data_IF_209685768019
#
_entry.id   IF_209685768019
#
_cell.length_a   1.000
_cell.length_b   1.000
_cell.length_c   1.000
_cell.angle_alpha   90.00
_cell.angle_beta   90.00
_cell.angle_gamma   90.00
#
_symmetry.space_group_name_H-M   'P 1'
#
loop_
_entity.id
_entity.type
_entity.pdbx_description
1 polymer ?
#
# COMPACT_ATOMS: atom_id res chain seq x y z
N UNK A 1 0.74 -31.09 9.82
CA UNK A 1 -0.07 -30.14 8.99
C UNK A 1 1.29 -29.29 7.56
N UNK A 2 0.79 -28.95 6.47
CA UNK A 2 1.65 -28.99 5.90
C UNK A 2 1.14 -26.91 6.30
N UNK A 3 2.66 -26.00 6.04
CA UNK A 3 2.74 -24.69 6.58
C UNK A 3 1.78 -24.22 6.05
N UNK A 4 0.92 -22.84 5.95
CA UNK A 4 0.47 -22.00 5.50
C UNK A 4 1.64 -21.09 4.62
N UNK A 5 1.03 -20.91 3.46
CA UNK A 5 2.25 -20.10 2.56
C UNK A 5 1.54 -18.69 2.50
N UNK A 6 2.38 -17.91 3.60
CA UNK A 6 1.95 -16.54 3.77
C UNK A 6 2.49 -16.00 1.89
N UNK A 7 3.86 -16.17 1.53
CA UNK A 7 4.40 -15.64 0.67
C UNK A 7 3.73 -15.73 -0.66
N UNK A 8 3.00 -16.89 -0.76
CA UNK A 8 1.90 -17.99 -1.35
C UNK A 8 0.95 -16.72 -1.99
N UNK A 9 0.61 -15.74 -1.25
CA UNK A 9 -0.54 -14.61 -1.31
C UNK A 9 -0.01 -13.48 -1.97
N UNK A 10 1.37 -13.04 -1.91
CA UNK A 10 1.61 -12.07 -2.91
C UNK A 10 3.05 -12.30 -3.64
N UNK A 11 2.85 -13.78 -3.95
CA UNK A 11 3.54 -14.77 -5.32
C UNK A 11 3.83 -13.64 -6.58
N UNK A 12 2.49 -13.30 -7.18
CA UNK A 12 2.37 -12.75 -8.30
C UNK A 12 2.89 -10.94 -8.33
N UNK A 13 2.58 -10.58 -7.02
CA UNK A 13 3.09 -9.35 -7.09
C UNK A 13 4.45 -9.13 -6.89
N UNK A 14 5.53 -10.35 -6.08
CA UNK A 14 6.79 -10.43 -6.17
C UNK A 14 7.16 -10.98 -7.75
N UNK A 15 6.60 -11.84 -8.38
CA UNK A 15 7.01 -12.02 -9.71
C UNK A 15 7.05 -10.70 -10.61
N UNK A 16 5.88 -9.62 -10.38
CA UNK A 16 5.55 -8.19 -10.89
C UNK A 16 7.19 -7.66 -10.68
N UNK A 17 7.50 -7.04 -9.22
CA UNK A 17 8.14 -6.58 -9.03
C UNK A 17 9.63 -7.03 -9.09
N UNK A 18 9.88 -8.31 -9.33
CA UNK A 18 11.01 -8.54 -9.77
C UNK A 18 11.24 -8.47 -11.25
N UNK A 19 9.92 -8.56 -12.24
CA UNK A 19 10.60 -8.02 -13.62
C UNK A 19 10.78 -7.03 -13.82
N UNK A 20 10.24 -6.08 -13.39
CA UNK A 20 10.62 -4.53 -13.51
C UNK A 20 11.88 -3.76 -12.66
N UNK A 21 12.87 -5.31 -12.00
CA UNK A 21 14.29 -4.45 -11.53
C UNK A 21 14.11 -4.26 -9.78
N UNK A 22 12.65 -4.50 -8.95
CA UNK A 22 12.19 -4.19 -7.60
C UNK A 22 12.65 -5.04 -6.56
N UNK A 23 12.92 -6.47 -7.56
CA UNK A 23 12.79 -7.72 -6.62
C UNK A 23 13.99 -8.48 -6.24
N UNK A 24 15.33 -8.69 -5.87
CA UNK A 24 16.48 -9.05 -6.10
C UNK A 24 15.83 -10.06 -5.43
N UNK A 25 16.63 -11.30 -6.77
CA UNK A 25 16.35 -13.04 -6.42
C UNK A 25 16.56 -13.32 -4.71
N UNK A 26 16.35 -14.12 -4.14
CA UNK A 26 17.04 -14.81 -2.68
C UNK A 26 16.19 -13.87 -1.80
N UNK A 27 17.59 -14.02 -0.43
CA UNK A 27 17.07 -13.81 0.94
C UNK A 27 18.04 -12.51 0.57
N UNK A 28 18.68 -12.20 0.05
CA UNK A 28 20.01 -11.23 -0.02
C UNK A 28 19.53 -9.68 -0.87
N UNK A 29 20.27 -8.49 -0.64
CA UNK A 29 19.56 -7.47 -0.68
C UNK A 29 20.28 -7.21 -2.55
N UNK A 30 20.22 -6.30 -3.20
CA UNK A 30 21.14 -5.79 -4.44
C UNK A 30 22.29 -6.10 -3.84
N UNK A 31 23.03 -6.56 -4.81
CA UNK A 31 24.82 -7.04 -4.99
C UNK A 31 25.30 -6.37 -6.71
N UNK A 32 26.33 -6.67 -6.77
CA UNK A 32 27.19 -6.26 -7.80
C UNK A 32 26.81 -7.34 -9.17
N UNK A 33 25.90 -7.48 -9.34
CA UNK A 33 25.83 -8.47 -10.77
C UNK A 33 24.30 -7.68 -11.78
N UNK A 34 23.84 -8.11 -13.00
CA UNK A 34 23.87 -8.06 -13.93
C UNK A 34 21.83 -7.47 -13.78
N UNK A 35 21.62 -8.07 -12.56
CA UNK A 35 20.28 -7.58 -12.40
C UNK A 35 20.02 -6.32 -11.81
N UNK A 36 21.31 -6.01 -10.89
CA UNK A 36 21.21 -4.59 -10.30
C UNK A 36 21.55 -3.66 -11.16
N UNK A 37 22.38 -4.16 -11.95
CA UNK A 37 22.96 -3.22 -13.37
C UNK A 37 21.09 -2.24 -14.12
N UNK A 38 20.72 -3.87 -14.13
CA UNK A 38 19.34 -3.73 -14.95
C UNK A 38 18.23 -2.95 -14.11
N UNK A 39 18.26 -2.99 -13.07
CA UNK A 39 17.54 -2.40 -11.99
C UNK A 39 17.63 -1.08 -12.18
N UNK A 40 18.80 -0.18 -12.12
CA UNK A 40 19.03 0.85 -12.08
C UNK A 40 19.06 1.63 -13.15
N UNK A 41 19.18 1.02 -14.36
CA UNK A 41 19.12 1.40 -15.48
C UNK A 41 17.76 1.81 -15.83
N UNK A 42 17.14 0.15 -15.67
CA UNK A 42 15.87 0.61 -15.72
C UNK A 42 15.06 2.17 -14.91
N UNK A 43 15.31 1.96 -13.75
CA UNK A 43 14.83 3.32 -12.69
C UNK A 43 15.18 4.57 -13.16
N UNK A 44 16.43 4.59 -13.71
CA UNK A 44 16.82 5.81 -14.09
C UNK A 44 16.37 6.25 -15.46
N UNK A 45 16.11 5.40 -16.45
CA UNK A 45 15.75 5.53 -17.84
C UNK A 45 14.24 5.87 -17.66
N UNK A 46 13.33 5.41 -17.38
CA UNK A 46 11.63 4.74 -17.35
C UNK A 46 11.28 6.24 -16.16
N UNK A 47 12.03 5.94 -14.91
CA UNK A 47 11.06 6.95 -13.67
C UNK A 47 11.88 7.95 -14.19
N UNK A 48 12.88 8.33 -13.35
CA UNK A 48 13.83 9.32 -13.53
C UNK A 48 13.81 10.93 -14.77
N UNK A 49 14.07 10.02 -15.88
CA UNK A 49 14.19 10.30 -17.25
C UNK A 49 12.84 11.13 -17.04
N UNK A 50 11.78 10.08 -17.66
CA UNK A 50 10.46 10.57 -17.96
C UNK A 50 10.14 11.79 -17.37
N UNK A 51 9.82 11.86 -15.75
CA UNK A 51 9.81 12.59 -15.14
C UNK A 51 10.58 14.28 -14.99
N UNK A 52 11.95 14.37 -15.36
CA UNK A 52 12.62 15.16 -15.88
C UNK A 52 11.55 15.82 -16.97
N UNK A 53 11.61 14.97 -17.87
CA UNK A 53 11.01 15.77 -19.06
C UNK A 53 9.63 16.64 -19.02
N UNK A 54 8.75 15.91 -18.11
CA UNK A 54 7.53 16.42 -17.21
C UNK A 54 7.88 17.63 -16.52
N UNK A 55 8.76 17.95 -15.66
CA UNK A 55 8.85 18.99 -15.18
C UNK A 55 9.98 19.92 -15.79
N UNK A 56 10.24 19.99 -16.60
CA UNK A 56 10.79 20.70 -17.19
C UNK A 56 9.81 21.44 -18.26
N UNK A 57 8.88 20.63 -18.51
CA UNK A 57 7.51 21.60 -19.15
C UNK A 57 6.80 21.80 -17.99
N UNK A 58 6.65 21.65 -17.25
CA UNK A 58 6.14 22.53 -16.15
C UNK A 58 6.09 23.60 -16.25
N UNK A 59 7.89 23.93 -15.94
CA UNK A 59 8.68 25.25 -15.77
C UNK A 59 8.33 26.24 -17.00
N UNK A 60 8.05 25.12 -18.23
CA UNK A 60 8.01 26.55 -19.58
C UNK A 60 6.28 26.76 -19.79
N UNK A 61 5.35 26.14 -18.79
CA UNK A 61 3.96 26.39 -18.90
C UNK A 61 3.67 27.38 -17.63
N UNK A 62 4.65 27.84 -17.09
CA UNK A 62 3.66 28.27 -15.31
C UNK A 62 3.28 29.31 -15.28
N UNK A 63 3.10 29.91 -16.72
CA UNK A 63 2.45 31.83 -17.11
C UNK A 63 0.88 30.95 -17.74
N UNK A 64 0.79 29.64 -17.60
CA UNK A 64 -0.59 29.30 -17.61
C UNK A 64 -1.17 28.33 -16.75
N UNK A 65 -2.20 28.74 -15.65
CA UNK A 65 -2.85 27.98 -15.10
C UNK A 65 -3.70 27.20 -15.26
N UNK A 66 -4.05 27.07 -16.20
CA UNK A 66 -5.37 25.64 -16.29
C UNK A 66 -4.03 24.34 -17.23
N UNK A 67 -2.96 24.59 -17.72
CA UNK A 67 -1.79 23.93 -18.61
C UNK A 67 -1.30 23.29 -16.87
N UNK A 68 -0.99 24.66 -15.94
CA UNK A 68 -0.58 23.80 -14.91
C UNK A 68 -1.42 23.18 -14.49
N UNK A 69 -2.31 23.52 -13.77
CA UNK A 69 -3.28 22.69 -13.16
C UNK A 69 -3.26 20.94 -13.65
N UNK A 70 -3.54 20.85 -14.59
CA UNK A 70 -4.15 20.48 -15.37
C UNK A 70 -2.65 18.98 -15.59
N UNK A 71 -1.67 19.64 -15.29
CA UNK A 71 -0.28 18.51 -14.80
C UNK A 71 0.37 18.40 -14.01
N UNK A 72 0.71 19.29 -13.16
CA UNK A 72 1.03 19.48 -11.36
C UNK A 72 0.69 17.87 -11.05
N UNK A 73 -0.89 17.58 -10.68
CA UNK A 73 -0.62 16.74 -9.91
C UNK A 73 -0.27 15.30 -10.43
N UNK A 74 -0.21 15.04 -11.78
CA UNK A 74 -0.25 13.72 -12.22
C UNK A 74 1.72 13.71 -12.20
N UNK A 75 2.49 14.57 -12.93
CA UNK A 75 3.63 15.14 -12.20
C UNK A 75 3.92 14.76 -10.50
N UNK A 76 3.31 15.15 -9.84
CA UNK A 76 3.73 14.82 -8.31
C UNK A 76 3.45 13.47 -7.72
N UNK A 77 2.17 12.61 -8.80
CA UNK A 77 1.97 10.95 -8.17
C UNK A 77 3.17 10.74 -8.82
N UNK A 78 3.75 11.01 -9.94
CA UNK A 78 4.51 10.11 -10.53
C UNK A 78 6.25 10.22 -10.11
N UNK A 79 6.44 11.73 -10.00
CA UNK A 79 7.68 11.61 -8.38
C UNK A 79 7.48 10.74 -7.01
N UNK A 80 6.53 11.10 -6.61
CA UNK A 80 5.94 10.07 -5.44
C UNK A 80 5.95 8.91 -5.58
N UNK A 81 5.76 8.21 -7.22
CA UNK A 81 6.19 7.04 -7.49
C UNK A 81 7.44 6.60 -7.35
N UNK A 82 8.32 7.42 -8.22
CA UNK A 82 9.89 7.48 -8.23
C UNK A 82 10.36 7.42 -6.95
N UNK A 83 10.06 7.99 -5.73
CA UNK A 83 10.52 8.27 -4.76
C UNK A 83 10.00 6.42 -3.99
N UNK A 84 9.07 5.93 -4.00
CA UNK A 84 8.77 5.12 -3.56
C UNK A 84 9.39 3.75 -3.96
N UNK A 85 9.73 3.57 -5.49
CA UNK A 85 10.86 2.58 -6.31
C UNK A 85 12.05 3.02 -5.18
N UNK A 86 12.77 3.83 -5.22
CA UNK A 86 14.20 4.46 -4.33
C UNK A 86 14.16 3.75 -3.22
N UNK A 87 12.63 3.80 -2.39
CA UNK A 87 12.89 3.32 -0.89
C UNK A 87 12.53 1.96 -1.05
N UNK A 88 11.97 1.36 -2.28
CA UNK A 88 11.74 -0.15 -1.88
C UNK A 88 13.18 -1.08 -1.67
N UNK A 89 14.03 0.16 -3.12
CA UNK A 89 15.35 -0.40 -3.02
C UNK A 89 16.38 -0.31 -1.89
N UNK A 90 16.26 1.09 -1.54
CA UNK A 90 17.38 1.18 -0.23
C UNK A 90 17.05 0.57 0.75
N UNK A 91 15.45 -0.06 1.89
CA UNK A 91 15.37 -0.92 2.45
C UNK A 91 14.77 -2.30 2.19
N UNK A 92 15.35 -2.45 0.88
CA UNK A 92 14.86 -4.16 0.66
C UNK A 92 15.34 -5.29 1.63
N UNK A 93 16.22 -5.03 2.56
CA UNK A 93 16.82 -5.50 3.45
C UNK A 93 16.18 -6.40 4.92
N UNK A 94 15.64 -4.88 5.10
CA UNK A 94 14.33 -4.48 6.02
C UNK A 94 12.88 -5.76 5.92
N UNK A 95 12.66 -5.75 4.65
CA UNK A 95 11.55 -5.71 3.66
C UNK A 95 11.52 -7.68 3.50
N UNK A 96 13.17 -8.20 3.31
CA UNK A 96 13.20 -9.96 3.22
C UNK A 96 13.13 -10.34 4.76
N UNK A 97 13.51 -9.40 5.24
CA UNK A 97 13.28 -9.44 6.83
C UNK A 97 11.94 -10.23 7.59
N UNK A 98 11.00 -9.01 7.62
CA UNK A 98 10.07 -9.07 7.61
C UNK A 98 9.20 -10.37 6.61
N UNK A 99 9.52 -10.38 5.65
CA UNK A 99 9.32 -11.85 4.91
C UNK A 99 9.80 -13.19 5.20
N UNK A 100 10.49 -13.43 6.03
CA UNK A 100 11.49 -14.64 6.35
C UNK A 100 10.60 -14.31 7.81
N UNK A 101 10.59 -13.54 8.73
CA UNK A 101 9.50 -13.49 10.17
C UNK A 101 8.25 -13.88 10.02
N UNK A 102 7.48 -13.42 8.81
CA UNK A 102 5.81 -13.80 8.58
C UNK A 102 6.20 -15.40 8.77
N UNK A 103 6.91 -16.49 8.01
CA UNK A 103 6.67 -17.53 8.01
C UNK A 103 7.02 -18.34 8.96
N UNK A 104 7.74 -17.91 10.05
CA UNK A 104 8.47 -18.21 10.85
C UNK A 104 6.79 -19.44 11.97
N UNK A 105 7.72 -20.06 12.59
CA UNK A 105 6.83 -21.01 12.94
C UNK A 105 5.90 -20.66 14.13
N UNK A 106 5.94 -19.40 14.67
CA UNK A 106 5.28 -18.75 15.24
C UNK A 106 4.36 -17.97 14.85
N UNK A 107 4.48 -17.59 13.83
CA UNK A 107 3.25 -17.02 12.40
C UNK A 107 2.43 -17.78 12.09
N UNK A 108 2.12 -19.20 12.41
CA UNK A 108 1.72 -20.07 11.39
C UNK A 108 0.09 -20.44 12.27
N UNK A 109 -0.62 -20.55 11.45
CA UNK A 109 -2.19 -21.23 12.06
C UNK A 109 -1.55 -22.49 12.26
N UNK A 110 -2.29 -22.61 13.88
CA UNK A 110 -2.50 -23.56 14.24
C UNK A 110 -3.41 -25.45 13.75
N UNK A 111 -4.36 -24.30 13.59
CA UNK A 111 -5.56 -25.41 13.22
C UNK A 111 -6.72 -24.80 11.95
N UNK A 112 -7.28 -26.11 11.37
CA UNK A 112 -8.54 -25.98 10.44
C UNK A 112 -9.10 -23.90 10.55
N UNK A 113 -9.65 -23.90 12.04
CA UNK A 113 -10.16 -22.73 12.40
C UNK A 113 -9.37 -21.38 12.03
N UNK A 114 -8.39 -21.45 12.53
CA UNK A 114 -7.37 -20.34 12.75
C UNK A 114 -6.98 -19.80 10.73
N UNK A 115 -6.89 -20.73 10.24
CA UNK A 115 -7.04 -21.01 8.56
C UNK A 115 -8.05 -20.41 8.01
N UNK A 116 -9.41 -20.35 8.91
CA UNK A 116 -11.01 -20.17 8.03
C UNK A 116 -10.66 -18.86 8.73
N UNK A 117 -10.20 -18.04 9.66
CA UNK A 117 -10.56 -16.81 10.10
C UNK A 117 -9.16 -15.92 9.78
N UNK A 118 -8.51 -15.97 8.82
CA UNK A 118 -7.32 -15.20 8.22
C UNK A 118 -8.02 -15.17 6.93
N UNK A 119 -9.18 -16.11 6.34
CA UNK A 119 -9.13 -15.74 4.84
C UNK A 119 -10.28 -14.49 4.51
N UNK A 120 -11.04 -13.83 5.44
CA UNK A 120 -11.56 -12.73 4.97
C UNK A 120 -10.67 -11.61 4.91
N UNK A 121 -9.44 -11.79 5.59
CA UNK A 121 -8.32 -10.33 5.23
C UNK A 121 -7.73 -10.31 4.04
N UNK A 122 -7.58 -11.74 3.56
CA UNK A 122 -6.71 -12.27 2.44
C UNK A 122 -7.84 -11.76 1.46
N UNK A 123 -8.78 -12.13 1.41
CA UNK A 123 -10.32 -12.05 0.25
C UNK A 123 -10.24 -10.18 0.15
N UNK A 124 -10.51 -9.92 1.28
CA UNK A 124 -10.53 -8.55 1.37
C UNK A 124 -8.83 -7.63 0.85
N UNK A 125 -8.02 -8.32 1.18
CA UNK A 125 -6.77 -7.37 0.29
C UNK A 125 -7.04 -8.01 -1.32
N UNK A 126 -7.12 -9.37 -1.39
CA UNK A 126 -6.94 -9.51 -3.01
C UNK A 126 -8.05 -8.20 -3.75
N UNK A 127 -9.56 -8.16 -3.12
CA UNK A 127 -10.70 -7.26 -3.51
C UNK A 127 -9.98 -5.59 -3.58
N UNK A 128 -9.48 -5.59 -2.68
CA UNK A 128 -8.76 -3.75 -2.83
C UNK A 128 -7.74 -3.45 -4.03
N UNK A 129 -6.89 -5.00 -3.57
CA UNK A 129 -5.86 -4.85 -4.45
C UNK A 129 -5.75 -4.73 -6.26
N UNK A 130 -6.85 -5.72 -6.42
CA UNK A 130 -7.85 -5.96 -7.89
C UNK A 130 -8.45 -4.59 -8.44
N UNK A 131 -8.91 -3.95 -7.45
CA UNK A 131 -10.17 -2.79 -7.68
C UNK A 131 -9.41 -1.49 -7.99
N UNK A 132 -8.12 -1.53 -7.03
CA UNK A 132 -6.87 -0.53 -7.40
C UNK A 132 -6.29 -0.60 -8.71
N UNK A 133 -6.09 -2.04 -9.23
CA UNK A 133 -5.59 -2.24 -10.35
C UNK A 133 -6.38 -2.04 -11.40
N UNK A 134 -7.76 -2.67 -11.52
CA UNK A 134 -8.56 -2.60 -12.79
C UNK A 134 -8.63 -0.92 -12.73
N UNK A 135 -8.55 0.20 -11.81
CA UNK A 135 -9.14 1.43 -11.96
C UNK A 135 -7.32 1.96 -12.74
N UNK A 136 -6.83 1.84 -12.18
CA UNK A 136 -5.15 2.04 -12.50
C UNK A 136 -5.23 2.06 -13.79
N UNK A 137 -5.02 0.15 -14.25
CA UNK A 137 -4.89 0.04 -15.67
C UNK A 137 -5.97 0.40 -16.88
N UNK A 138 -7.46 1.34 -16.17
CA UNK A 138 -8.03 1.91 -17.01
C UNK A 138 -7.84 2.86 -17.49
N UNK A 139 -7.26 3.68 -16.48
CA UNK A 139 -6.27 4.92 -16.09
C UNK A 139 -5.60 4.97 -17.45
N UNK A 140 -4.43 3.79 -17.46
CA UNK A 140 -3.77 4.19 -18.44
C UNK A 140 -3.96 3.76 -19.79
N UNK A 141 -4.79 3.08 -20.23
CA UNK A 141 -5.50 2.35 -21.06
C UNK A 141 -5.99 3.69 -21.85
N UNK A 142 -6.94 4.45 -21.22
CA UNK A 142 -7.54 5.47 -21.92
C UNK A 142 -6.49 6.55 -22.05
N UNK A 143 -5.58 6.95 -21.07
CA UNK A 143 -4.46 7.98 -21.34
C UNK A 143 -3.69 7.73 -22.83
N UNK A 144 -3.69 6.40 -22.89
CA UNK A 144 -2.52 6.22 -24.56
C UNK A 144 -3.62 6.25 -25.07
N UNK A 145 -4.82 5.75 -25.27
CA UNK A 145 -5.71 5.93 -26.48
C UNK A 145 -6.57 6.78 -26.59
N UNK A 146 -6.67 7.96 -25.98
CA UNK A 146 -7.22 9.73 -25.74
C UNK A 146 -6.39 10.28 -27.10
N UNK A 147 -5.31 10.45 -27.35
CA UNK A 147 -4.56 11.53 -28.39
C UNK A 147 -4.87 10.60 -29.98
N UNK A 148 -5.59 9.24 -30.11
CA UNK A 148 -5.74 8.48 -31.00
C UNK A 148 -7.58 8.60 -30.84
N UNK A 149 -7.86 9.02 -30.35
CA UNK A 149 -9.70 9.11 -30.19
C UNK A 149 -9.82 10.79 -30.23
N UNK A 150 -9.15 11.04 -30.27
CA UNK A 150 -9.50 12.47 -30.09
C UNK A 150 -8.94 13.14 -31.65
N UNK A 151 -8.66 12.40 -32.18
CA UNK A 151 -7.70 12.35 -33.88
C UNK A 151 -6.55 13.48 -33.49
N UNK A 152 -6.19 14.12 -32.39
CA UNK A 152 -5.18 14.61 -31.84
C UNK A 152 -3.52 13.96 -32.34
N UNK A 153 -3.34 12.60 -32.19
CA UNK A 153 -2.12 12.05 -32.89
C UNK A 153 -2.05 12.46 -34.41
N UNK A 154 -2.59 13.14 -35.46
CA UNK A 154 -2.29 13.97 -36.32
C UNK A 154 -2.34 14.73 -36.14
N UNK A 155 -2.27 15.30 -35.15
CA UNK A 155 -1.21 16.73 -34.29
C UNK A 155 0.40 16.64 -33.80
N UNK A 156 0.55 15.29 -34.19
CA UNK A 156 1.85 14.90 -33.18
C UNK A 156 1.68 15.25 -31.96
N UNK A 157 0.26 15.30 -31.11
CA UNK A 157 0.65 15.60 -29.75
C UNK A 157 0.74 14.38 -28.85
N UNK A 158 1.22 14.09 -28.03
CA UNK A 158 1.98 13.27 -26.99
C UNK A 158 0.98 13.22 -26.26
N UNK A 159 0.46 11.66 -25.60
CA UNK A 159 0.10 11.26 -24.39
C UNK A 159 0.12 11.97 -23.01
N UNK A 160 1.35 12.44 -22.79
CA UNK A 160 1.44 13.46 -22.06
C UNK A 160 2.84 14.55 -22.18
N UNK A 161 1.93 15.73 -21.61
CA UNK A 161 3.30 16.92 -21.82
C UNK A 161 4.20 16.74 -21.11
N UNK A 162 5.07 17.39 -22.18
CA UNK A 162 6.63 17.03 -21.64
C UNK A 162 7.68 17.37 -23.21
N UNK A 163 8.58 18.31 -22.17
CA UNK A 163 9.45 18.86 -23.56
C UNK A 163 10.54 17.66 -23.61
N UNK A 164 10.89 18.03 -24.79
CA UNK A 164 12.34 17.26 -25.20
C UNK A 164 13.35 18.34 -26.07
N UNK A 165 14.64 17.42 -25.68
CA UNK A 165 15.86 18.36 -26.50
C UNK A 165 15.55 18.15 -27.86
N UNK A 166 14.69 17.42 -28.76
CA UNK A 166 14.17 17.48 -29.81
C UNK A 166 13.02 17.30 -30.96
N UNK A 167 13.15 17.80 -31.93
CA UNK A 167 11.73 17.90 -32.44
C UNK A 167 10.67 16.65 -32.29
N UNK A 168 9.60 16.66 -31.33
CA UNK A 168 8.71 15.61 -30.91
C UNK A 168 7.44 15.91 -32.56
N UNK A 169 7.93 16.28 -33.49
CA UNK A 169 6.39 16.29 -34.71
C UNK A 169 6.91 16.46 -35.65
N UNK A 170 8.16 15.48 -35.89
CA UNK A 170 8.81 14.76 -36.98
C UNK A 170 8.49 13.46 -36.66
N UNK A 171 8.15 12.16 -37.89
CA UNK A 171 8.02 11.20 -37.98
C UNK A 171 10.00 10.71 -38.07
N UNK A 172 10.56 9.66 -37.37
CA UNK A 172 10.34 8.74 -36.89
C UNK A 172 10.32 9.25 -35.08
N UNK A 173 10.83 10.34 -34.97
CA UNK A 173 11.43 10.63 -33.48
C UNK A 173 9.88 10.76 -32.65
N UNK A 174 8.68 11.18 -33.22
CA UNK A 174 7.06 11.64 -32.62
C UNK A 174 6.97 9.88 -31.94
N UNK A 175 7.18 9.06 -32.82
CA UNK A 175 6.70 7.63 -32.73
C UNK A 175 7.52 6.61 -31.40
N UNK A 176 8.71 6.80 -31.47
CA UNK A 176 9.56 7.12 -30.87
C UNK A 176 9.31 7.12 -29.14
N UNK A 177 8.75 8.23 -29.27
CA UNK A 177 8.73 9.17 -27.99
C UNK A 177 7.86 8.37 -27.37
N UNK A 178 6.44 8.55 -28.32
CA UNK A 178 4.86 8.20 -27.72
C UNK A 178 5.79 6.43 -27.10
N UNK A 179 5.96 5.34 -28.11
CA UNK A 179 6.30 4.74 -27.08
C UNK A 179 7.22 4.68 -25.92
N UNK A 180 8.21 5.62 -25.87
CA UNK A 180 8.88 5.94 -24.68
C UNK A 180 7.69 6.29 -23.51
N UNK A 181 7.19 7.29 -23.29
CA UNK A 181 6.24 7.45 -22.75
C UNK A 181 5.49 6.33 -21.99
N UNK A 182 4.65 5.50 -22.86
CA UNK A 182 4.11 4.59 -22.73
C UNK A 182 4.89 3.68 -22.01
N UNK A 183 5.87 3.12 -22.79
CA UNK A 183 6.76 2.06 -21.59
C UNK A 183 7.20 2.84 -19.94
N UNK A 184 7.32 4.01 -20.14
CA UNK A 184 7.74 4.52 -18.87
C UNK A 184 6.70 4.69 -17.95
N UNK A 185 5.86 5.19 -18.36
CA UNK A 185 4.20 5.11 -17.64
C UNK A 185 3.42 3.76 -16.96
N UNK A 186 3.82 2.64 -18.16
CA UNK A 186 3.32 1.12 -17.91
C UNK A 186 4.24 0.95 -16.69
N UNK A 187 5.71 1.37 -16.80
CA UNK A 187 6.60 0.94 -16.10
C UNK A 187 6.66 1.35 -14.52
N UNK A 188 6.10 2.73 -14.77
CA UNK A 188 5.73 3.03 -13.24
C UNK A 188 4.51 2.97 -11.93
N UNK A 189 3.30 2.71 -13.21
CA UNK A 189 2.05 1.63 -12.27
C UNK A 189 2.14 1.04 -12.16
N UNK A 190 3.09 -0.24 -13.12
CA UNK A 190 3.36 -1.68 -12.46
C UNK A 190 4.14 -1.66 -11.00
N UNK A 191 4.91 -0.28 -11.03
CA UNK A 191 6.09 -0.11 -9.64
C UNK A 191 4.56 -0.08 -8.34
N UNK A 192 4.04 1.03 -8.81
CA UNK A 192 3.20 1.68 -7.78
C UNK A 192 2.11 0.53 -7.48
N UNK A 193 1.48 -0.20 -7.99
CA UNK A 193 0.56 -1.23 -7.94
C UNK A 193 1.50 -1.95 -6.87
N UNK A 194 3.02 -2.55 -7.66
CA UNK A 194 3.28 -3.50 -6.46
C UNK A 194 3.68 -3.08 -5.34
N UNK A 195 4.40 -1.93 -5.13
CA UNK A 195 4.28 -0.98 -3.73
C UNK A 195 3.21 -1.29 -2.76
N UNK A 196 2.48 -0.70 -3.29
CA UNK A 196 1.22 -0.56 -2.86
C UNK A 196 0.26 -1.60 -2.22
N UNK A 197 0.56 -2.63 -3.22
CA UNK A 197 -0.05 -3.78 -2.42
C UNK A 197 0.63 -4.63 -1.48
N UNK A 198 1.78 -4.33 -1.62
CA UNK A 198 2.93 -4.65 -0.50
C UNK A 198 2.82 -4.41 0.49
N UNK A 199 2.28 -3.43 0.87
CA UNK A 199 2.38 -2.34 1.82
C UNK A 199 1.10 -2.81 2.90
N UNK A 200 -0.18 -2.56 1.78
CA UNK A 200 -1.34 -3.04 2.00
C UNK A 200 -0.89 -4.89 2.55
N UNK A 201 -0.47 -5.60 1.90
CA UNK A 201 0.13 -7.10 2.32
C UNK A 201 0.27 -7.06 3.96
N UNK A 202 1.73 -5.98 4.19
CA UNK A 202 2.53 -6.23 5.27
C UNK A 202 0.99 -5.89 6.46
N UNK A 203 0.56 -4.43 6.01
CA UNK A 203 -0.75 -4.48 7.30
C UNK A 203 -1.57 -5.60 7.67
N UNK A 204 -2.55 -5.61 6.17
CA UNK A 204 -3.32 -7.38 6.25
C UNK A 204 -2.98 -8.33 6.78
N UNK A 205 -1.24 -8.67 6.84
CA UNK A 205 -0.83 -10.21 7.88
C UNK A 205 -0.39 -9.77 9.06
N UNK A 206 -0.59 -8.39 9.72
CA UNK A 206 -0.49 -7.81 10.63
C UNK A 206 -1.70 -8.28 11.42
N UNK A 207 -2.83 -7.50 10.63
CA UNK A 207 -4.07 -8.02 11.18
C UNK A 207 -4.86 -9.32 11.52
N UNK A 208 -4.64 -10.02 10.50
CA UNK A 208 -4.70 -11.59 10.50
C UNK A 208 -4.16 -12.54 11.62
N UNK A 209 -2.62 -12.23 12.05
CA UNK A 209 -1.84 -12.40 13.09
C UNK A 209 -2.56 -12.18 14.81
N UNK A 210 -3.54 -10.93 14.60
CA UNK A 210 -4.05 -10.39 15.88
C UNK A 210 -5.68 -11.35 15.92
N UNK A 211 -5.87 -11.52 14.88
CA UNK A 211 -7.03 -12.60 14.38
C UNK A 211 -7.08 -13.75 15.03
N UNK A 212 -5.55 -14.66 15.04
CA UNK A 212 -4.85 -15.97 15.25
C UNK A 212 -5.13 -15.68 16.89
N UNK A 213 -4.19 -14.80 17.22
CA UNK A 213 -3.71 -14.56 18.78
C UNK A 213 -5.42 -14.07 19.44
N UNK A 214 -6.03 -13.67 19.27
CA UNK A 214 -7.75 -13.23 19.49
C UNK A 214 -8.23 -14.82 19.76
N UNK A 215 -8.19 -16.36 18.79
CA UNK A 215 -8.72 -17.19 18.91
C UNK A 215 -7.84 -18.00 20.19
N UNK A 216 -5.99 -17.43 19.58
CA UNK A 216 -5.27 -18.71 20.95
C UNK A 216 -6.27 -18.01 22.36
N UNK A 217 -6.01 -16.20 22.27
CA UNK A 217 -6.69 -16.00 23.97
C UNK A 217 -8.14 -16.59 24.41
N UNK A 218 -8.94 -16.75 23.65
CA UNK A 218 -10.10 -17.34 23.64
C UNK A 218 -10.16 -18.49 24.23
N UNK A 219 -9.62 -19.39 23.43
CA UNK A 219 -9.49 -20.57 23.68
C UNK A 219 -8.46 -21.15 24.84
N UNK A 220 -8.07 -19.98 25.84
CA UNK A 220 -7.57 -20.43 26.98
C UNK A 220 -8.13 -21.30 27.97
N UNK A 221 -8.81 -22.73 28.20
CA UNK A 221 -9.53 -23.41 28.50
C UNK A 221 -8.00 -24.36 29.87
N UNK A 222 -8.50 -24.35 30.88
CA UNK A 222 -8.01 -25.20 31.73
C UNK A 222 -7.97 -26.57 31.10
N UNK A 223 -7.47 -27.61 30.46
CA UNK A 223 -7.38 -28.86 30.40
C UNK A 223 -8.16 -29.28 31.31
N UNK A 224 -9.82 -30.37 30.69
CA UNK A 224 -10.30 -30.60 31.78
C UNK A 224 -9.78 -32.36 32.75
N UNK A 225 -8.48 -32.46 32.35
CA UNK A 225 -8.17 -33.33 32.90
C UNK A 225 -7.72 -33.21 34.40
N UNK A 226 -8.13 -34.93 35.15
CA UNK A 226 -8.17 -34.09 36.65
C UNK A 226 -6.66 -34.55 37.76
N UNK A 227 -5.27 -33.72 36.82
CA UNK A 227 -4.31 -33.24 37.20
C UNK A 227 -3.89 -32.00 37.53
N UNK A 228 -3.26 -31.96 38.90
CA UNK A 228 -2.43 -30.78 39.01
C UNK A 228 -1.53 -29.73 38.05
N UNK A 229 -0.79 -30.17 37.07
CA UNK A 229 -0.46 -29.80 35.87
C UNK A 229 -1.34 -29.00 34.92
N UNK A 230 -2.70 -28.58 34.91
CA UNK A 230 -3.33 -27.82 34.06
C UNK A 230 -3.29 -26.46 34.53
N UNK A 231 -2.74 -25.69 35.42
CA UNK A 231 -2.34 -24.27 36.07
C UNK A 231 -1.38 -24.22 35.09
N UNK A 232 -0.05 -25.13 34.92
CA UNK A 232 0.90 -24.80 34.28
C UNK A 232 1.04 -24.87 33.02
N UNK A 233 0.20 -25.66 32.16
CA UNK A 233 -0.53 -25.39 30.78
C UNK A 233 -0.81 -24.42 30.78
N UNK A 234 -2.00 -24.03 31.54
CA UNK A 234 -2.31 -22.30 30.73
C UNK A 234 -1.91 -21.33 30.87
N UNK A 235 -0.97 -21.34 32.33
CA UNK A 235 0.36 -20.24 32.37
C UNK A 235 1.51 -20.39 30.81
N UNK A 236 1.91 -21.71 30.59
CA UNK A 236 2.33 -21.50 29.31
C UNK A 236 1.52 -21.23 28.11
N UNK A 237 0.82 -21.32 27.88
CA UNK A 237 0.24 -20.97 26.83
C UNK A 237 -0.11 -19.52 26.84
N UNK A 238 -0.28 -18.79 28.07
CA UNK A 238 -0.67 -17.21 28.42
C UNK A 238 0.89 -16.93 27.54
N UNK A 239 1.77 -17.68 28.44
CA UNK A 239 3.24 -17.10 27.23
C UNK A 239 3.37 -17.01 26.50
N UNK A 240 2.93 -17.94 25.53
CA UNK A 240 3.46 -18.24 24.58
C UNK A 240 2.38 -16.94 23.48
N UNK A 241 1.15 -16.71 23.92
CA UNK A 241 0.35 -15.67 23.49
C UNK A 241 0.68 -13.80 23.67
N UNK A 242 2.09 -14.05 24.71
CA UNK A 242 2.51 -12.91 25.02
C UNK A 242 3.41 -12.75 24.40
N UNK A 243 4.10 -13.58 24.25
CA UNK A 243 5.59 -14.06 23.17
C UNK A 243 4.95 -13.35 21.44
N UNK A 244 3.53 -14.26 21.65
CA UNK A 244 3.43 -13.91 20.17
C UNK A 244 3.08 -12.44 19.79
N UNK A 245 2.01 -11.94 20.63
CA UNK A 245 2.03 -10.33 20.52
C UNK A 245 3.37 -9.15 20.34
N UNK A 246 4.55 -9.71 21.29
CA UNK A 246 5.82 -8.78 21.02
C UNK A 246 5.99 -9.07 19.80
N UNK A 247 5.80 -10.33 20.03
CA UNK A 247 6.56 -10.46 18.20
C UNK A 247 6.03 -9.72 16.97
N UNK A 248 4.28 -9.40 17.12
CA UNK A 248 3.50 -9.17 16.02
C UNK A 248 3.55 -7.68 15.95
N UNK A 249 4.14 -7.03 17.78
CA UNK A 249 4.20 -5.83 17.90
C UNK A 249 5.69 -5.31 17.37
N UNK A 250 6.56 -6.43 17.28
CA UNK A 250 7.85 -5.63 16.69
C UNK A 250 7.30 -5.96 14.57
N UNK A 251 7.20 -6.78 14.56
CA UNK A 251 6.90 -7.23 13.12
C UNK A 251 5.91 -5.88 12.61
N UNK A 252 5.02 -5.02 13.61
CA UNK A 252 4.28 -3.93 12.80
C UNK A 252 5.27 -2.85 12.78
N UNK A 253 6.02 -2.67 13.97
CA UNK A 253 6.95 -1.80 14.09
C UNK A 253 8.03 -1.70 12.84
N UNK A 254 8.86 -2.66 12.51
CA UNK A 254 9.31 -2.65 11.54
C UNK A 254 8.50 -2.65 10.13
N UNK A 255 7.12 -2.95 10.34
CA UNK A 255 6.87 -2.48 8.48
C UNK A 255 6.04 -1.09 8.60
N UNK A 256 6.01 -0.55 9.80
CA UNK A 256 5.63 0.87 9.83
C UNK A 256 6.72 1.51 9.78
N UNK A 257 7.81 1.60 10.28
CA UNK A 257 8.99 2.38 9.50
C UNK A 257 9.85 2.07 8.08
N UNK A 258 9.08 0.90 7.58
CA UNK A 258 9.16 1.10 6.30
C UNK A 258 8.64 1.85 5.52
N UNK A 259 7.23 1.94 6.02
CA UNK A 259 6.32 3.02 4.90
C UNK A 259 5.97 4.21 5.57
N UNK A 260 6.01 4.17 6.40
CA UNK A 260 5.63 5.80 7.39
C UNK A 260 5.93 6.77 6.49
N UNK A 261 6.61 6.91 5.74
CA UNK A 261 7.11 8.72 5.48
C UNK A 261 6.60 8.53 3.81
N UNK A 262 6.27 7.21 3.42
CA UNK A 262 5.94 7.27 2.59
C UNK A 262 4.78 7.70 1.82
N UNK A 263 4.03 7.01 3.48
CA UNK A 263 2.61 7.46 3.21
C UNK A 263 1.94 8.54 3.78
N UNK A 264 2.90 9.30 4.11
CA UNK A 264 2.98 10.86 4.33
C UNK A 264 2.88 11.64 3.30
N UNK A 265 3.47 11.48 2.40
CA UNK A 265 3.72 11.98 0.95
C UNK A 265 2.76 11.70 -0.14
N UNK A 266 2.45 10.24 -0.07
CA UNK A 266 1.23 9.67 -0.27
C UNK A 266 -0.03 10.03 -0.32
N UNK A 267 -0.39 10.41 1.47
CA UNK A 267 -1.63 11.43 1.53
C UNK A 267 -2.25 13.11 1.15
N UNK A 268 -0.70 13.33 1.32
CA UNK A 268 -0.29 14.59 1.04
C UNK A 268 -0.73 15.20 -0.67
N UNK A 269 0.41 14.14 -1.31
CA UNK A 269 0.34 13.97 -2.61
C UNK A 269 -1.16 13.46 -3.11
N UNK A 270 -1.93 12.63 -2.59
CA UNK A 270 -2.84 11.77 -2.65
C UNK A 270 -4.33 12.91 -2.87
N UNK A 271 -4.53 13.90 -1.42
CA UNK A 271 -4.90 14.56 -1.76
C UNK A 271 -5.36 15.65 -2.31
N UNK A 272 -4.35 16.23 -2.70
CA UNK A 272 -3.84 17.28 -3.56
C UNK A 272 -4.41 16.75 -5.46
N UNK A 273 -4.17 15.77 -5.43
CA UNK A 273 -4.23 14.94 -6.57
C UNK A 273 -6.05 14.64 -6.81
N UNK A 274 -6.43 14.24 -5.86
CA UNK A 274 -7.91 14.18 -6.05
C UNK A 274 -8.87 15.52 -5.67
N UNK A 275 -8.46 16.60 -5.12
CA UNK A 275 -8.78 17.97 -5.59
C UNK A 275 -9.03 18.54 -6.59
N UNK A 276 -7.33 18.31 -7.03
CA UNK A 276 -7.45 18.80 -8.55
C UNK A 276 -7.84 18.33 -9.79
N UNK A 277 -8.16 16.57 -9.39
CA UNK A 277 -8.85 15.69 -10.50
C UNK A 277 -10.37 16.29 -10.73
N UNK A 278 -10.81 16.43 -9.27
CA UNK A 278 -12.74 17.15 -9.41
C UNK A 278 -12.89 18.25 -9.47
N UNK A 279 -11.77 19.08 -9.73
CA UNK A 279 -11.62 20.26 -10.49
C UNK A 279 -11.50 20.57 -12.03
N UNK A 280 -10.54 19.33 -12.37
CA UNK A 280 -10.10 19.33 -14.38
C UNK A 280 -11.26 18.80 -14.38
N UNK A 281 -12.09 18.07 -13.86
CA UNK A 281 -13.52 17.10 -14.12
C UNK A 281 -14.51 18.15 -14.60
N UNK A 282 -14.54 19.99 -14.20
CA UNK A 282 -15.05 20.83 -14.42
C UNK A 282 -15.35 21.51 -15.52
N UNK A 283 -13.58 21.68 -16.52
CA UNK A 283 -13.10 21.99 -17.15
C UNK A 283 -13.35 20.97 -18.34
N UNK A 284 -13.65 19.84 -18.46
CA UNK A 284 -13.50 19.09 -19.40
C UNK A 284 -14.69 18.33 -19.97
N UNK A 285 -15.36 18.43 -21.31
CA UNK A 285 -15.97 18.29 -22.03
C UNK A 285 -16.88 16.72 -21.43
N UNK A 286 -18.09 16.88 -20.58
CA UNK A 286 -18.88 16.01 -19.92
C UNK A 286 -18.54 14.70 -21.12
N UNK A 287 -18.68 13.36 -20.20
CA UNK A 287 -18.54 11.72 -21.39
C UNK A 287 -17.42 11.99 -22.28
N UNK A 288 -16.50 13.11 -22.29
CA UNK A 288 -15.20 12.60 -22.82
C UNK A 288 -14.40 11.88 -22.93
N UNK A 289 -13.76 10.85 -23.33
CA UNK A 289 -12.41 10.19 -23.30
C UNK A 289 -11.39 10.45 -21.88
N UNK A 290 -11.30 12.42 -21.90
CA UNK A 290 -10.51 12.87 -20.96
C UNK A 290 -11.69 12.49 -19.86
N UNK A 291 -12.62 13.60 -19.87
CA UNK A 291 -13.38 12.38 -18.94
C UNK A 291 -13.46 11.62 -17.95
N UNK A 292 -13.51 10.21 -19.29
CA UNK A 292 -13.56 9.26 -18.06
C UNK A 292 -11.95 8.86 -17.47
N UNK A 293 -10.77 9.11 -18.16
CA UNK A 293 -9.33 9.15 -17.95
C UNK A 293 -9.41 9.76 -16.66
N UNK A 294 -9.69 11.52 -16.34
CA UNK A 294 -9.37 12.07 -15.29
C UNK A 294 -10.24 10.82 -13.93
N UNK A 295 -11.73 10.73 -14.10
CA UNK A 295 -12.17 9.81 -13.57
C UNK A 295 -11.78 9.25 -13.00
N UNK A 296 -11.27 8.06 -13.56
CA UNK A 296 -10.52 6.73 -13.33
C UNK A 296 -9.38 7.15 -12.66
N UNK A 297 -8.38 7.71 -13.42
CA UNK A 297 -7.38 8.37 -12.40
C UNK A 297 -7.61 8.61 -10.89
N UNK A 298 -8.64 9.80 -10.71
CA UNK A 298 -9.38 10.42 -9.87
C UNK A 298 -10.12 9.26 -8.79
N UNK A 299 -10.50 8.26 -8.87
CA UNK A 299 -10.91 7.02 -8.16
C UNK A 299 -9.51 6.01 -7.98
N UNK A 300 -9.34 6.10 -8.85
CA UNK A 300 -7.84 4.95 -8.84
C UNK A 300 -6.67 5.32 -7.21
N UNK A 301 -6.78 6.76 -7.36
CA UNK A 301 -5.69 7.39 -5.88
C UNK A 301 -6.84 7.20 -4.58
N UNK A 302 -8.17 7.67 -4.97
CA UNK A 302 -9.21 7.48 -3.45
C UNK A 302 -9.09 5.81 -2.98
N UNK A 303 -9.40 4.89 -4.02
CA UNK A 303 -8.80 3.52 -3.87
C UNK A 303 -7.58 3.29 -2.82
N UNK A 304 -6.54 3.41 -3.64
CA UNK A 304 -5.36 3.55 -2.96
C UNK A 304 -5.49 4.19 -1.46
N UNK A 305 -5.33 5.59 -1.04
CA UNK A 305 -5.40 6.04 -0.28
C UNK A 305 -6.39 5.15 1.02
N UNK A 306 -7.12 5.09 0.38
CA UNK A 306 -8.67 3.95 1.26
C UNK A 306 -8.21 3.02 1.86
N UNK A 307 -7.27 1.95 0.45
CA UNK A 307 -6.63 0.99 1.16
C UNK A 307 -5.37 0.79 1.76
N UNK A 308 -5.04 2.28 2.31
CA UNK A 308 -4.06 2.03 3.42
C UNK A 308 -4.83 2.00 4.77
N UNK A 309 -5.42 2.89 4.78
CA UNK A 309 -6.64 3.52 6.09
C UNK A 309 -7.66 2.43 6.18
N UNK A 310 -7.92 1.39 5.24
CA UNK A 310 -8.45 0.41 5.70
C UNK A 310 -7.82 -0.87 6.52
N UNK A 311 -6.53 -0.98 5.70
CA UNK A 311 -6.08 -2.35 6.92
C UNK A 311 -5.03 -1.69 8.32
N UNK A 312 -4.88 -0.73 7.95
CA UNK A 312 -4.49 0.16 9.23
C UNK A 312 -5.87 0.31 10.51
N UNK A 313 -6.88 0.48 9.99
CA UNK A 313 -8.15 0.10 11.01
C UNK A 313 -7.95 -0.96 11.13
N UNK A 314 -8.19 -1.67 9.99
CA UNK A 314 -8.31 -3.68 10.45
C UNK A 314 -7.36 -3.88 11.35
N UNK A 315 -6.25 -3.28 11.83
CA UNK A 315 -4.62 -3.47 12.58
C UNK A 315 -5.81 -3.10 14.11
N UNK A 316 -6.24 -1.78 14.03
CA UNK A 316 -6.41 -1.25 15.45
C UNK A 316 -8.03 -1.91 16.15
N UNK A 317 -8.63 -2.17 15.19
CA UNK A 317 -9.78 -2.94 16.00
C UNK A 317 -10.04 -4.33 16.24
N UNK A 318 -8.38 -5.32 15.62
CA UNK A 318 -8.16 -6.75 16.45
C UNK A 318 -7.41 -6.47 17.23
N UNK A 319 -6.74 -5.85 17.17
CA UNK A 319 -5.82 -5.59 18.68
C UNK A 319 -6.44 -4.66 19.74
N UNK A 320 -7.46 -4.14 19.70
CA UNK A 320 -8.62 -3.84 20.73
C UNK A 320 -9.37 -4.97 21.34
N UNK A 321 -9.36 -5.70 20.26
CA UNK A 321 -10.68 -6.53 20.30
C UNK A 321 -9.83 -8.16 21.57
N UNK A 322 -8.53 -7.79 21.74
CA UNK A 322 -7.55 -8.92 22.47
C UNK A 322 -8.16 -8.37 23.83
N UNK A 323 -8.54 -7.86 24.36
CA UNK A 323 -9.06 -7.66 25.86
C UNK A 323 -10.09 -8.04 26.21
N UNK A 324 -11.08 -8.64 24.75
CA UNK A 324 -12.18 -8.80 25.33
C UNK A 324 -12.43 -10.25 24.98
N UNK A 325 -11.20 -10.84 23.90
CA UNK A 325 -10.78 -12.28 24.08
C UNK A 325 -10.08 -12.73 25.20
N UNK A 326 -9.37 -11.63 26.30
CA UNK A 326 -9.46 -12.64 27.23
C UNK A 326 -10.76 -12.74 28.14
N UNK A 327 -11.15 -11.82 27.96
CA UNK A 327 -12.16 -11.96 28.88
C UNK A 327 -13.46 -12.97 28.50
N UNK A 328 -13.35 -13.76 27.54
CA UNK A 328 -14.03 -14.90 27.02
C UNK A 328 -13.42 -15.84 26.95
N UNK A 329 -12.02 -16.18 27.71
CA UNK A 329 -11.49 -17.12 28.26
C UNK A 329 -12.06 -17.32 29.66
N UNK A 330 -11.64 -18.84 30.38
CA UNK A 330 -12.20 -19.28 31.12
C UNK A 330 -11.24 -18.52 32.57
N UNK A 331 -10.94 -17.44 32.56
CA UNK A 331 -9.86 -17.22 33.31
C UNK A 331 -10.17 -17.12 34.57
N UNK A 332 -11.31 -17.02 35.13
CA UNK A 332 -12.16 -17.19 36.49
C UNK A 332 -11.98 -18.21 37.36
N UNK A 333 -11.55 -19.57 36.63
CA UNK A 333 -11.83 -20.69 37.64
C UNK A 333 -10.34 -20.64 37.83
N UNK A 334 -9.46 -19.84 37.12
CA UNK A 334 -8.00 -19.92 37.70
C UNK A 334 -7.26 -19.77 38.89
N UNK A 335 -5.85 -20.29 39.67
CA UNK A 335 -5.41 -20.14 40.42
C UNK A 335 -4.89 -18.83 40.53
N UNK A 336 -4.90 -17.63 42.01
CA UNK A 336 -5.09 -16.41 41.70
C UNK A 336 -3.59 -15.98 41.40
N UNK A 337 -2.36 -16.70 41.24
CA UNK A 337 -1.00 -16.48 41.31
C UNK A 337 -0.90 -16.20 39.64
N UNK A 338 -1.75 -16.86 38.60
CA UNK A 338 -2.07 -16.78 37.10
C UNK A 338 -3.16 -16.19 36.51
N UNK A 339 -4.42 -15.64 37.35
CA UNK A 339 -5.28 -14.64 37.22
C UNK A 339 -4.86 -13.13 37.61
N UNK A 340 -3.46 -12.92 38.27
CA UNK A 340 -2.94 -11.78 38.29
C UNK A 340 -1.99 -11.62 37.15
N UNK A 341 -1.03 -12.84 36.81
CA UNK A 341 -0.79 -12.56 34.91
C UNK A 341 -1.58 -11.87 34.13
N UNK A 342 -2.58 -12.85 33.82
CA UNK A 342 -4.07 -12.29 32.84
C UNK A 342 -4.57 -10.59 33.09
N UNK A 343 -4.27 -10.32 34.39
CA UNK A 343 -4.73 -8.92 34.70
C UNK A 343 -3.52 -8.11 34.31
N UNK A 344 -2.29 -8.78 34.63
CA UNK A 344 -1.09 -7.71 33.89
C UNK A 344 -0.68 -7.35 32.41
N UNK A 345 -1.22 -8.81 31.70
CA UNK A 345 -1.33 -8.81 30.27
C UNK A 345 -2.38 -8.04 29.68
N UNK A 346 -3.66 -8.07 30.15
CA UNK A 346 -4.86 -7.44 29.71
C UNK A 346 -4.87 -5.88 30.01
N UNK A 347 -4.14 -5.39 31.17
CA UNK A 347 -3.25 -3.80 31.29
C UNK A 347 -2.74 -3.42 29.67
N UNK A 348 -1.86 -4.14 29.52
CA UNK A 348 -0.78 -4.25 28.58
C UNK A 348 -1.51 -4.12 26.94
N UNK A 349 -2.89 -4.80 26.72
CA UNK A 349 -3.47 -4.99 25.38
C UNK A 349 -4.17 -3.98 25.28
N UNK A 350 -5.29 -3.61 26.52
CA UNK A 350 -5.99 -2.45 26.39
C UNK A 350 -5.30 -1.02 25.34
N UNK A 351 -3.94 -0.83 25.37
CA UNK A 351 -3.63 -0.04 24.43
C UNK A 351 -3.43 -0.74 23.18
N UNK A 352 -4.47 -0.63 21.93
CA UNK A 352 -4.27 -1.13 20.85
C UNK A 352 -3.43 -0.45 20.31
N UNK A 353 -2.97 -1.44 19.00
CA UNK A 353 -1.73 -1.17 17.80
C UNK A 353 -2.38 -0.04 17.01
N UNK A 354 -1.55 1.35 17.13
CA UNK A 354 -1.96 2.03 15.77
C UNK A 354 -1.50 2.32 14.94
N UNK A 355 -0.99 2.21 13.55
CA UNK A 355 -0.13 2.64 12.61
C UNK A 355 -0.07 4.07 12.26
N UNK A 356 1.28 4.17 12.33
CA UNK A 356 1.22 5.63 12.29
C UNK A 356 2.15 6.26 10.99
N UNK A 357 1.96 7.27 10.20
CA UNK A 357 2.72 8.39 9.37
C UNK A 357 3.42 9.05 9.83
N UNK A 358 4.58 9.00 10.26
CA UNK A 358 5.67 9.59 11.05
C UNK A 358 4.91 10.62 12.20
N UNK A 359 4.09 9.33 13.03
CA UNK A 359 3.48 10.01 14.44
C UNK A 359 2.47 11.29 14.10
N UNK A 360 2.30 12.11 12.96
CA UNK A 360 1.28 12.71 12.55
C UNK A 360 0.06 12.31 12.35
N UNK A 361 -0.32 11.14 11.35
CA UNK A 361 -1.49 10.42 11.33
C UNK A 361 -1.50 9.31 11.62
N UNK A 362 -2.60 8.40 11.96
CA UNK A 362 -3.26 7.17 11.96
C UNK A 362 -4.06 7.15 10.89
N UNK A 363 -3.42 5.67 10.61
CA UNK A 363 -3.90 4.86 9.16
C UNK A 363 -5.18 4.87 9.70
N UNK A 364 -6.35 5.42 9.46
CA UNK A 364 -7.51 4.97 9.86
C UNK A 364 -8.74 5.45 8.93
N UNK A 365 -9.95 4.88 9.09
CA UNK A 365 -10.88 5.46 7.78
C UNK A 365 -11.43 7.21 8.38
N UNK A 366 -11.32 7.05 9.34
CA UNK A 366 -11.27 9.01 9.79
C UNK A 366 -10.44 9.84 9.49
N UNK A 367 -9.59 9.13 9.26
CA UNK A 367 -8.13 9.55 8.26
C UNK A 367 -8.56 10.15 6.92
N UNK A 368 -8.66 8.72 6.25
CA UNK A 368 -8.99 8.55 4.98
C UNK A 368 -10.42 9.74 4.61
N UNK A 369 -11.29 9.82 5.82
CA UNK A 369 -12.96 10.57 5.25
C UNK A 369 -12.27 12.03 5.67
N UNK A 370 -11.22 12.30 6.58
CA UNK A 370 -10.55 14.13 6.56
C UNK A 370 -9.69 14.22 5.20
N UNK A 371 -9.10 13.07 4.41
CA UNK A 371 -8.44 13.55 3.37
C UNK A 371 -9.43 13.75 2.06
N UNK A 372 -10.41 13.21 1.88
CA UNK A 372 -11.75 13.43 1.05
C UNK A 372 -12.20 14.92 1.33
N UNK A 373 -12.65 15.21 2.56
CA UNK A 373 -13.14 16.36 3.16
C UNK A 373 -11.89 17.52 2.32
N UNK A 374 -10.71 17.05 2.76
CA UNK A 374 -9.80 18.40 2.23
C UNK A 374 -9.70 18.65 0.87
N UNK A 375 -9.70 17.15 0.49
CA UNK A 375 -9.31 17.16 -1.29
C UNK A 375 -10.72 18.31 -1.56
N UNK A 376 -11.45 17.88 -1.13
CA UNK A 376 -13.18 18.34 -1.53
C UNK A 376 -13.33 20.31 -1.66
N UNK A 377 -12.50 20.82 -0.12
CA UNK A 377 -12.28 21.98 -0.15
C UNK A 377 -11.12 22.51 -0.51
N UNK A 378 -10.08 21.91 -1.19
CA UNK A 378 -9.35 22.82 -2.12
C UNK A 378 -9.89 23.30 -3.40
N UNK A 379 -10.77 21.43 -4.03
CA UNK A 379 -11.49 21.57 -5.20
C UNK A 379 -12.42 23.03 -5.27
N UNK A 380 -13.79 23.30 -4.11
CA UNK A 380 -14.28 24.09 -4.06
C UNK A 380 -13.70 25.67 -3.93
N UNK A 381 -12.30 25.83 -3.86
CA UNK A 381 -11.37 27.15 -3.80
C UNK A 381 -10.80 27.32 -4.79
N UNK A 382 -10.60 26.16 -5.55
CA UNK A 382 -10.20 26.78 -6.73
C UNK A 382 -11.45 26.61 -8.09
N UNK A 383 -12.53 26.46 -7.88
CA UNK A 383 -13.72 26.79 -8.24
C UNK A 383 -14.14 27.91 -7.82
N UNK A 384 -14.33 28.72 -7.18
CA UNK A 384 -14.52 30.02 -6.65
C UNK A 384 -13.55 30.75 -7.29
N UNK A 385 -12.39 30.75 -7.49
CA UNK A 385 -11.29 31.77 -7.80
C UNK A 385 -10.62 31.37 -8.79
N UNK A 386 -11.10 30.44 -9.83
CA UNK A 386 -11.45 30.60 -11.32
C UNK A 386 -12.49 30.72 -11.91
#
# INVERSE_FOLDING_TARGET
MKKFDWKGIIKANIIVLKFVGLWPAGDETYGCNLYTLYAIVSTILFHFGHNLFQTVNLFLILDDLEAVTGTIFILLMKIASSLKAYHLIKNMKMLKKLMITINCNLFQPKNSEQKILIQPNIKAWRICVSTFSTFTVSALFLSSLYPVLDKSFYQYRLPFLAWYPYNTKTSPQYEITYIYQALSVISLAVVTLGIDSLIAALNMFIAAQFDILNNDLRNLHPVNNNNNNNSIDVVNDLKKCVHHHREILKFADYANRFYNWLLLVQFFVGGVSIGLSMFQLTLVIPFSPEFYMLLTYGTAISVQVFMYCWFGNQIEVKSSDLSYSVFESDWTDLPPEVMKNFIIFTMRIQRPLKIAALNLFYLSLTTYVKILKTSWSYFALLRQIT
#
